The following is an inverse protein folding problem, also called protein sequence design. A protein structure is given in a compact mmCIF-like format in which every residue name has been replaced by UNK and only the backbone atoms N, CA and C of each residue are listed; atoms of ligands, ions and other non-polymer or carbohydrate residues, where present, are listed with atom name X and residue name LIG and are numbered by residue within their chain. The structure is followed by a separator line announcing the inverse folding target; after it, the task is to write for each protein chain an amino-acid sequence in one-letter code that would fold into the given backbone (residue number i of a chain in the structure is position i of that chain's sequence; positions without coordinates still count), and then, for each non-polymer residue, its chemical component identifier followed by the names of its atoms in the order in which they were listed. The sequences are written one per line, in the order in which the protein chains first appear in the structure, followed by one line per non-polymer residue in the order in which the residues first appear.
data_IF_628269155815
#
_entry.id   IF_628269155815
#
_cell.length_a   1.000
_cell.length_b   1.000
_cell.length_c   1.000
_cell.angle_alpha   90.00
_cell.angle_beta   90.00
_cell.angle_gamma   90.00
#
_symmetry.space_group_name_H-M   'P 1'
#
loop_
_entity.id
_entity.type
_entity.pdbx_description
1 polymer ?
#
# COMPACT_ATOMS: atom_id res chain seq x y z
N UNK A 1 12.68 -11.91 -35.12
CA UNK A 1 11.60 -11.65 -34.82
C UNK A 1 10.84 -10.72 -34.27
N UNK A 2 10.09 -9.81 -35.11
CA UNK A 2 9.42 -8.93 -35.04
C UNK A 2 8.10 -9.30 -34.25
N UNK A 3 8.17 -8.76 -32.69
CA UNK A 3 7.01 -9.41 -31.66
C UNK A 3 5.92 -8.14 -31.77
N UNK A 4 5.75 -7.55 -32.88
CA UNK A 4 4.46 -6.93 -33.01
C UNK A 4 4.61 -5.22 -32.04
N UNK A 5 5.47 -5.42 -30.98
CA UNK A 5 5.83 -4.18 -29.83
C UNK A 5 6.39 -2.89 -30.66
N UNK A 6 5.93 -1.37 -30.24
CA UNK A 6 6.75 -0.21 -30.65
C UNK A 6 7.56 0.13 -29.30
N UNK A 7 8.65 -0.15 -29.40
CA UNK A 7 9.62 0.12 -28.30
C UNK A 7 9.77 2.07 -28.81
N UNK A 8 9.80 2.37 -27.22
CA UNK A 8 10.06 4.15 -27.80
C UNK A 8 11.63 4.08 -26.95
N UNK A 9 12.36 4.71 -27.75
CA UNK A 9 13.74 4.57 -28.43
C UNK A 9 14.01 5.05 -26.63
N UNK A 10 13.57 6.92 -26.60
CA UNK A 10 14.40 7.64 -25.47
C UNK A 10 13.40 7.32 -23.79
N UNK A 11 12.82 6.14 -24.14
CA UNK A 11 12.03 5.72 -22.78
C UNK A 11 12.63 4.49 -22.47
N UNK A 12 13.28 3.54 -23.08
CA UNK A 12 13.68 2.51 -22.66
C UNK A 12 15.34 2.29 -22.60
N UNK A 13 15.60 1.27 -21.68
CA UNK A 13 17.32 0.80 -21.24
C UNK A 13 17.44 0.00 -22.13
N UNK A 14 18.49 0.15 -23.65
CA UNK A 14 18.79 -1.56 -24.36
C UNK A 14 19.76 -1.84 -23.23
N UNK A 15 20.76 -1.40 -22.92
CA UNK A 15 21.83 -1.89 -21.61
C UNK A 15 21.23 -2.45 -21.12
N UNK A 16 21.19 -4.23 -20.36
CA UNK A 16 20.95 -4.86 -19.34
C UNK A 16 22.03 -3.79 -18.29
N UNK A 17 21.17 -3.64 -16.83
CA UNK A 17 21.03 -3.17 -15.43
C UNK A 17 21.02 -3.82 -14.91
N UNK A 18 21.85 -4.04 -13.37
CA UNK A 18 21.68 -4.38 -11.98
C UNK A 18 20.62 -3.65 -11.53
N UNK A 19 20.82 -2.40 -11.95
CA UNK A 19 20.21 -1.25 -11.25
C UNK A 19 19.06 -0.65 -11.72
N UNK A 20 17.73 -0.02 -11.60
CA UNK A 20 17.06 0.59 -12.57
C UNK A 20 15.73 1.16 -12.10
N UNK A 21 15.53 2.22 -12.59
CA UNK A 21 14.73 2.79 -11.93
C UNK A 21 13.40 2.50 -12.75
N UNK A 22 12.45 2.19 -12.40
CA UNK A 22 10.64 2.12 -13.16
C UNK A 22 9.87 2.37 -12.29
N UNK A 23 8.92 3.05 -12.82
CA UNK A 23 7.89 3.58 -12.21
C UNK A 23 7.90 4.50 -10.73
N UNK A 24 9.17 5.03 -10.74
CA UNK A 24 9.24 5.45 -9.47
C UNK A 24 9.65 4.74 -7.91
N UNK A 25 10.06 3.50 -8.39
CA UNK A 25 11.37 2.40 -8.09
C UNK A 25 12.57 2.38 -8.45
N UNK A 26 13.07 2.00 -7.34
CA UNK A 26 14.56 1.41 -7.61
C UNK A 26 14.25 0.14 -7.51
N UNK A 27 14.49 -0.65 -8.22
CA UNK A 27 14.85 -2.17 -8.66
C UNK A 27 16.42 -2.38 -9.24
N UNK A 28 17.34 -2.94 -7.51
CA UNK A 28 18.58 -3.72 -7.03
C UNK A 28 18.25 -5.12 -7.55
N UNK A 29 19.01 -5.81 -8.52
CA UNK A 29 18.70 -6.73 -8.55
C UNK A 29 19.96 -7.92 -8.29
N UNK A 30 20.94 -6.95 -7.49
CA UNK A 30 22.08 -7.51 -6.78
C UNK A 30 21.41 -7.33 -5.36
N UNK A 31 20.94 -6.39 -4.32
CA UNK A 31 20.64 -6.78 -3.04
C UNK A 31 19.17 -7.58 -3.63
N UNK A 32 18.93 -7.47 -4.21
CA UNK A 32 17.13 -8.13 -4.58
C UNK A 32 16.12 -7.58 -3.93
N UNK A 33 16.03 -6.07 -3.82
CA UNK A 33 15.11 -5.08 -3.28
C UNK A 33 14.21 -3.94 -4.82
N UNK A 34 13.51 -3.69 -3.65
CA UNK A 34 12.39 -2.54 -4.43
C UNK A 34 12.64 -1.31 -3.35
N UNK A 35 12.77 -0.23 -3.69
CA UNK A 35 12.69 0.88 -2.90
C UNK A 35 11.85 2.10 -3.79
N UNK A 36 11.12 2.58 -3.32
CA UNK A 36 10.64 3.79 -3.68
C UNK A 36 11.70 4.61 -4.07
N UNK A 37 11.31 5.81 -5.17
CA UNK A 37 12.06 6.73 -5.01
C UNK A 37 12.25 7.89 -4.39
N UNK A 38 13.55 8.93 -3.88
CA UNK A 38 13.31 10.10 -3.07
C UNK A 38 11.86 10.80 -3.34
N UNK A 39 11.44 11.22 -4.45
CA UNK A 39 10.20 12.14 -4.59
C UNK A 39 9.03 11.45 -4.45
N UNK A 40 9.38 9.96 -4.29
CA UNK A 40 7.82 9.21 -4.47
C UNK A 40 7.54 9.14 -2.64
N UNK A 41 8.70 9.17 -1.77
CA UNK A 41 9.07 9.04 -0.79
C UNK A 41 8.37 10.57 -0.41
N UNK A 42 8.89 11.81 -0.18
CA UNK A 42 8.93 12.79 0.04
C UNK A 42 7.16 13.17 -0.22
N UNK A 43 6.59 12.78 -1.60
CA UNK A 43 5.44 13.19 -1.80
C UNK A 43 4.74 12.36 -0.60
N UNK A 44 4.59 11.04 -0.51
CA UNK A 44 3.98 10.17 0.99
C UNK A 44 4.17 10.67 1.87
N UNK A 45 4.91 11.54 2.22
CA UNK A 45 5.06 12.12 3.64
C UNK A 45 4.53 13.18 4.16
N UNK A 46 5.05 14.18 2.70
CA UNK A 46 4.07 15.71 2.76
C UNK A 46 2.70 15.31 2.71
N UNK A 47 2.06 14.11 2.10
CA UNK A 47 0.85 14.53 2.07
C UNK A 47 -0.41 13.70 3.40
N UNK A 48 1.17 12.41 3.82
CA UNK A 48 0.51 11.86 5.49
C UNK A 48 0.30 12.89 6.46
N UNK A 49 1.28 13.75 6.58
CA UNK A 49 1.52 15.08 7.35
C UNK A 49 0.04 15.97 7.12
N UNK A 50 0.24 16.47 5.98
CA UNK A 50 -0.69 17.66 5.96
C UNK A 50 -1.94 16.81 6.18
N UNK A 51 -2.64 15.68 5.77
CA UNK A 51 -3.66 15.18 6.44
C UNK A 51 -3.57 14.42 7.96
N UNK A 52 -2.92 14.44 8.82
CA UNK A 52 -2.71 14.64 9.99
C UNK A 52 -2.95 16.07 10.52
N UNK A 53 -2.46 16.62 10.04
CA UNK A 53 -2.87 18.39 10.60
C UNK A 53 -4.36 19.01 10.39
N UNK A 54 -4.88 18.28 9.49
CA UNK A 54 -6.31 18.76 8.70
C UNK A 54 -7.70 17.50 9.73
N UNK A 55 -7.90 18.79 10.90
CA UNK A 55 -9.05 18.12 11.57
C UNK A 55 -10.54 17.65 11.16
N UNK A 56 -10.47 18.03 9.72
CA UNK A 56 -12.12 17.80 8.89
C UNK A 56 -11.51 17.69 7.40
N UNK A 57 -11.12 16.85 6.85
CA UNK A 57 -10.41 16.33 5.26
C UNK A 57 -11.51 16.36 4.77
N UNK A 58 -11.77 16.38 3.50
CA UNK A 58 -12.49 15.99 3.03
C UNK A 58 -12.30 14.44 2.23
N UNK A 59 -13.74 13.65 1.96
CA UNK A 59 -13.83 12.62 1.46
C UNK A 59 -12.28 12.31 0.24
N UNK A 60 -12.05 13.18 -0.67
CA UNK A 60 -11.33 13.64 -1.64
C UNK A 60 -10.16 13.67 -1.39
N UNK A 61 -9.84 14.70 -0.02
CA UNK A 61 -8.17 14.37 0.32
C UNK A 61 -7.69 13.15 0.76
N UNK A 62 -9.07 12.25 1.33
CA UNK A 62 -8.68 10.98 2.08
C UNK A 62 -7.99 9.97 0.74
N UNK A 63 -9.47 10.40 -0.19
CA UNK A 63 -9.00 8.99 -0.97
C UNK A 63 -7.37 9.23 -2.11
N UNK A 64 -7.41 10.42 -1.87
CA UNK A 64 -5.78 10.79 -2.53
C UNK A 64 -4.75 10.50 -1.69
N UNK A 65 -4.37 10.65 -0.54
CA UNK A 65 -4.01 9.70 0.29
C UNK A 65 -3.50 8.78 0.29
N UNK A 66 -5.17 7.62 0.69
CA UNK A 66 -5.37 6.62 0.18
C UNK A 66 -4.46 5.73 -1.15
N UNK A 67 -4.39 6.72 -2.39
CA UNK A 67 -4.09 6.14 -3.72
C UNK A 67 -2.28 6.42 -3.64
N UNK A 68 -2.19 7.28 -2.92
CA UNK A 68 -0.47 7.76 -2.51
C UNK A 68 -0.26 6.65 -2.08
N UNK A 69 -0.61 5.97 -0.86
CA UNK A 69 0.02 4.60 0.05
C UNK A 69 -0.28 3.53 -0.84
N UNK A 70 -1.46 3.38 -1.45
CA UNK A 70 -1.57 1.79 -2.66
C UNK A 70 -0.78 1.89 -3.25
N UNK A 71 -0.15 3.15 -4.16
CA UNK A 71 1.03 3.18 -5.11
C UNK A 71 2.08 3.17 -4.29
N UNK A 72 2.42 2.61 -3.15
CA UNK A 72 4.07 2.81 -2.26
C UNK A 72 4.25 0.82 -1.82
N UNK A 73 2.85 0.21 -2.34
CA UNK A 73 2.95 -1.18 -1.62
C UNK A 73 3.62 -1.83 -2.28
N UNK A 74 4.33 -1.70 -3.41
CA UNK A 74 5.44 -2.25 -4.13
C UNK A 74 6.91 -2.26 -3.71
N UNK A 75 7.12 -1.29 -2.51
CA UNK A 75 8.39 -0.69 -2.01
C UNK A 75 8.16 -0.80 -0.52
N UNK A 76 6.86 -0.81 -0.43
CA UNK A 76 6.98 -1.06 1.25
C UNK A 76 6.18 -2.59 2.07
N UNK A 77 7.01 -3.19 2.17
CA UNK A 77 6.11 -4.85 2.45
C UNK A 77 4.91 -4.47 3.65
N UNK A 78 5.16 -4.25 4.72
CA UNK A 78 4.07 -3.58 5.40
C UNK A 78 3.43 -2.83 5.07
N UNK A 79 2.91 -2.26 4.30
CA UNK A 79 2.81 -0.81 3.69
C UNK A 79 0.97 -1.45 4.05
N UNK A 80 0.60 -2.64 3.26
CA UNK A 80 -0.81 -3.24 3.33
C UNK A 80 -1.30 -3.27 4.27
N UNK A 81 -0.57 -3.18 5.55
CA UNK A 81 -1.07 -3.73 7.15
C UNK A 81 -1.72 -1.98 7.16
N UNK A 82 -1.27 -0.99 7.50
CA UNK A 82 -1.63 -0.13 7.47
C UNK A 82 -2.39 0.84 6.98
N UNK A 83 -3.59 0.78 6.52
CA UNK A 83 -4.25 1.68 5.51
C UNK A 83 -5.75 1.27 5.42
N UNK A 84 -5.94 -0.09 6.21
CA UNK A 84 -7.66 -0.47 5.97
C UNK A 84 -8.78 0.45 6.82
N UNK A 85 -8.33 0.87 7.96
CA UNK A 85 -8.83 1.70 8.99
C UNK A 85 -9.34 2.84 8.37
N UNK A 86 -8.26 3.49 7.31
CA UNK A 86 -8.79 4.65 6.60
C UNK A 86 -9.61 4.24 5.22
N UNK A 87 -9.69 3.30 4.87
CA UNK A 87 -9.79 2.74 3.63
C UNK A 87 -11.34 2.83 3.89
N UNK A 88 -11.80 1.74 5.20
CA UNK A 88 -13.49 1.63 5.67
C UNK A 88 -13.87 3.19 5.78
N UNK A 89 -13.50 3.89 6.79
CA UNK A 89 -14.11 5.11 7.03
C UNK A 89 -13.95 6.08 5.72
N UNK A 90 -13.56 5.97 5.12
CA UNK A 90 -13.37 6.66 3.71
C UNK A 90 -14.91 5.63 2.89
N UNK A 91 -14.71 4.52 3.00
CA UNK A 91 -15.78 3.96 2.00
C UNK A 91 -17.44 4.31 3.09
N UNK A 92 -17.31 4.29 3.98
CA UNK A 92 -18.26 4.42 5.22
C UNK A 92 -18.86 6.17 4.70
N UNK A 93 -17.82 7.01 4.87
CA UNK A 93 -18.26 8.49 4.87
C UNK A 93 -19.07 8.73 3.53
N UNK A 94 -18.52 8.41 2.35
CA UNK A 94 -18.76 7.88 0.94
C UNK A 94 -20.25 7.82 0.76
N UNK A 95 -20.40 6.50 1.55
CA UNK A 95 -21.63 5.88 1.71
C UNK A 95 -22.69 7.30 1.98
N UNK A 96 -22.36 7.30 3.22
CA UNK A 96 -23.40 8.27 4.28
C UNK A 96 -23.39 9.41 3.22
N UNK A 97 -22.85 9.74 2.98
CA UNK A 97 -22.38 11.43 2.04
C UNK A 97 -23.15 11.10 0.41
N UNK A 98 -23.69 10.28 0.21
CA UNK A 98 -24.20 9.66 -1.25
C UNK A 98 -23.29 9.52 -2.14
N UNK A 99 -21.91 9.81 -2.08
CA UNK A 99 -21.04 9.79 -3.29
C UNK A 99 -20.01 11.07 -3.07
N UNK A 100 -20.53 12.03 -2.55
CA UNK A 100 -20.28 13.38 -2.46
C UNK A 100 -18.92 13.14 -2.00
N UNK A 101 -17.64 13.44 -2.84
CA UNK A 101 -16.52 12.90 -1.99
C UNK A 101 -15.94 15.09 -1.58
N UNK A 102 -16.93 16.07 -1.87
CA UNK A 102 -16.30 16.83 -1.21
C UNK A 102 -16.56 17.77 0.02
N UNK A 103 -17.52 16.37 0.21
CA UNK A 103 -17.83 16.85 2.10
C UNK A 103 -16.88 16.19 2.64
N UNK A 104 -16.87 16.64 4.07
CA UNK A 104 -15.91 16.65 4.89
C UNK A 104 -16.23 15.38 5.73
N UNK A 105 -15.56 14.82 6.35
CA UNK A 105 -15.31 13.46 6.60
C UNK A 105 -14.38 13.77 8.48
N UNK A 106 -14.72 12.95 9.54
CA UNK A 106 -13.70 12.71 10.29
C UNK A 106 -12.90 11.39 10.49
N UNK A 107 -11.79 11.39 11.19
CA UNK A 107 -10.92 10.03 11.03
C UNK A 107 -10.86 9.99 12.41
N UNK A 108 -11.17 8.45 12.40
CA UNK A 108 -10.85 7.87 13.87
C UNK A 108 -8.99 7.71 14.19
N UNK A 109 -9.23 7.42 15.93
CA UNK A 109 -7.68 7.24 15.92
C UNK A 109 -6.98 5.93 15.21
N UNK A 110 -7.91 4.71 15.12
CA UNK A 110 -7.28 3.76 14.29
C UNK A 110 -6.90 4.25 12.59
N UNK A 111 -7.46 5.01 12.30
CA UNK A 111 -7.36 5.82 10.97
C UNK A 111 -5.88 6.51 11.27
N UNK A 112 -5.84 7.49 12.07
CA UNK A 112 -4.85 8.67 12.32
C UNK A 112 -3.38 7.10 12.95
N UNK A 113 -3.63 6.42 13.75
CA UNK A 113 -2.79 5.55 13.72
C UNK A 113 -1.77 4.47 12.67
N UNK A 114 -2.47 4.12 12.00
CA UNK A 114 -2.30 3.79 10.70
C UNK A 114 -1.27 4.94 9.40
N UNK A 115 -1.89 6.63 9.47
CA UNK A 115 -1.02 6.95 8.86
C UNK A 115 0.41 7.96 9.69
N UNK A 116 0.02 7.55 10.64
CA UNK A 116 1.45 7.86 11.97
C UNK A 116 2.37 6.56 11.42
N UNK A 117 1.95 5.61 11.42
CA UNK A 117 2.75 4.56 10.98
C UNK A 117 3.68 4.80 9.62
N UNK A 118 3.37 5.45 8.48
CA UNK A 118 3.81 6.03 7.17
C UNK A 118 4.92 6.88 7.68
N UNK A 119 4.43 7.83 8.43
CA UNK A 119 5.33 9.15 8.82
C UNK A 119 6.65 8.55 9.62
N UNK A 120 6.48 7.97 10.59
CA UNK A 120 7.35 7.31 11.55
C UNK A 120 8.47 6.21 10.97
N UNK A 121 7.76 4.92 9.69
CA UNK A 121 8.32 4.16 9.53
C UNK A 121 9.24 4.27 7.88
N UNK A 122 9.95 5.71 7.50
CA UNK A 122 10.47 5.73 5.94
C UNK A 122 11.25 4.99 6.08
N UNK A 123 11.79 4.04 6.77
CA UNK A 123 13.04 2.97 6.22
C UNK A 123 12.46 1.47 6.16
N UNK A 124 11.12 1.49 6.10
CA UNK A 124 10.04 0.60 6.14
C UNK A 124 9.95 0.38 4.88
N UNK A 125 10.39 1.56 3.83
CA UNK A 125 9.96 1.37 2.82
C UNK A 125 11.47 1.32 1.45
N UNK A 126 11.37 -0.09 2.05
CA UNK A 126 11.76 -1.23 1.11
C UNK A 126 11.36 -2.26 1.02
N UNK A 127 11.19 -3.06 -0.04
CA UNK A 127 10.89 -4.55 -0.17
C UNK A 127 11.78 -5.54 -0.51
N UNK A 128 12.31 -6.80 0.37
CA UNK A 128 13.04 -7.57 -0.55
C UNK A 128 11.96 -8.75 -1.81
N UNK A 129 12.56 -9.05 -2.48
CA UNK A 129 12.00 -9.73 -3.40
C UNK A 129 12.46 -11.10 -3.16
N UNK A 130 13.21 -11.33 -2.48
CA UNK A 130 13.89 -12.52 -2.18
C UNK A 130 13.69 -12.78 -0.58
N UNK A 131 13.12 -14.18 -0.25
CA UNK A 131 13.01 -14.25 1.37
C UNK A 131 13.15 -15.53 1.41
N UNK A 132 14.20 -16.27 0.57
CA UNK A 132 14.56 -17.59 0.90
C UNK A 132 13.71 -18.51 1.43
N UNK A 133 13.78 -19.43 1.70
CA UNK A 133 13.19 -20.61 1.82
C UNK A 133 12.04 -20.69 3.27
N UNK A 134 10.84 -20.93 3.28
CA UNK A 134 9.99 -20.11 3.99
C UNK A 134 9.90 -21.21 5.42
N UNK A 135 10.18 -20.34 7.06
CA UNK A 135 10.78 -21.72 8.09
C UNK A 135 9.12 -21.73 8.78
N UNK A 136 7.85 -20.92 8.29
CA UNK A 136 6.29 -21.20 8.81
C UNK A 136 5.89 -21.52 7.09
N UNK A 137 4.92 -22.57 6.94
CA UNK A 137 3.54 -22.17 6.41
C UNK A 137 2.64 -22.06 6.72
N UNK A 138 1.34 -21.17 6.70
CA UNK A 138 0.50 -21.35 7.02
C UNK A 138 -0.47 -21.21 5.81
N UNK A 139 -1.25 -22.19 5.70
CA UNK A 139 -2.68 -22.65 4.59
C UNK A 139 -3.69 -21.43 4.92
N UNK A 140 -4.34 -20.39 4.22
CA UNK A 140 -5.21 -19.72 4.97
C UNK A 140 -6.17 -19.78 3.92
N UNK A 141 -7.95 -19.67 3.99
CA UNK A 141 -8.65 -19.61 3.42
C UNK A 141 -9.51 -18.88 3.78
N UNK A 142 -10.86 -18.09 2.86
CA UNK A 142 -11.61 -16.96 3.40
C UNK A 142 -12.77 -16.88 2.14
N UNK A 143 -14.13 -16.96 3.03
CA UNK A 143 -15.29 -16.45 1.88
C UNK A 143 -15.83 -15.49 2.79
N UNK A 144 -17.51 -15.37 2.12
CA UNK A 144 -18.27 -14.32 2.57
C UNK A 144 -18.33 -14.29 3.95
N UNK A 145 -18.49 -15.72 4.31
CA UNK A 145 -19.20 -15.82 6.14
C UNK A 145 -18.15 -15.90 6.79
N UNK A 146 -17.08 -16.08 6.50
CA UNK A 146 -15.86 -16.40 7.59
C UNK A 146 -14.51 -16.41 6.73
N UNK A 147 -13.61 -16.49 7.74
CA UNK A 147 -12.24 -17.09 7.33
C UNK A 147 -11.58 -18.06 8.03
N UNK A 148 -10.45 -19.10 7.86
CA UNK A 148 -10.06 -20.02 8.21
C UNK A 148 -8.25 -20.20 8.21
N UNK A 149 -7.63 -20.39 9.44
CA UNK A 149 -6.01 -20.53 8.86
C UNK A 149 -5.24 -21.74 9.96
N UNK A 150 -4.61 -22.55 9.07
CA UNK A 150 -3.56 -23.99 9.82
C UNK A 150 -2.45 -23.69 9.39
N UNK A 151 -2.14 -23.46 10.95
CA UNK A 151 -0.39 -24.13 11.10
C UNK A 151 0.10 -25.32 12.03
N UNK A 152 0.70 -26.67 11.15
CA UNK A 152 0.67 -27.72 11.68
C UNK A 152 -0.44 -28.15 11.89
N UNK A 153 -0.90 -28.27 13.09
CA UNK A 153 -1.70 -29.18 14.22
C UNK A 153 -2.89 -27.93 14.25
N UNK A 154 -2.19 -26.73 14.89
CA UNK A 154 -2.84 -25.54 14.76
C UNK A 154 -4.10 -24.66 14.22
N UNK A 155 -5.26 -24.39 14.73
CA UNK A 155 -6.25 -24.26 13.47
C UNK A 155 -7.06 -22.69 14.16
N UNK A 156 -6.92 -21.78 13.28
CA UNK A 156 -7.83 -20.52 13.96
C UNK A 156 -9.10 -20.04 12.69
N UNK A 157 -10.13 -19.29 13.06
CA UNK A 157 -10.90 -18.55 12.11
C UNK A 157 -11.59 -18.19 12.98
N UNK A 158 -12.54 -16.96 12.63
CA UNK A 158 -13.77 -16.32 12.46
C UNK A 158 -14.72 -16.24 11.53
N UNK A 159 -15.72 -15.35 12.17
CA UNK A 159 -16.85 -15.05 11.41
C UNK A 159 -16.40 -13.76 10.14
N UNK A 160 -16.49 -13.06 9.52
CA UNK A 160 -16.77 -11.64 8.69
C UNK A 160 -18.05 -11.32 9.04
N UNK A 161 -18.17 -10.24 10.42
CA UNK A 161 -19.17 -9.26 10.20
C UNK A 161 -19.65 -8.84 9.44
N UNK A 162 -20.81 -9.11 9.02
CA UNK A 162 -21.70 -8.24 7.68
C UNK A 162 -21.89 -6.65 7.89
N UNK A 163 -20.61 -6.03 7.31
CA UNK A 163 -21.38 -4.42 7.33
C UNK A 163 -22.31 -4.35 6.92
#
# INVERSE_FOLDING_TARGET
MQLGFFVHPDKSVFVPTQRLTFLGFVLDSVHMTVTPTEDKVGKLLSNCNLLLQNDNPTIRHVAEVIGILVSNFPGAQYGPLHYRHLEREKYSALVAKKGDYSSAMHLSQPALTEIQWWVNNPTCLKRNICHGNPNVIIQSDASKLGWGAVYGERKSGGGVDTI
#
